data_IF_078350923972
#
_entry.id   IF_078350923972
#
_cell.length_a   1.000
_cell.length_b   1.000
_cell.length_c   1.000
_cell.angle_alpha   90.00
_cell.angle_beta   90.00
_cell.angle_gamma   90.00
#
_symmetry.space_group_name_H-M   'P 1'
#
loop_
_entity.id
_entity.type
_entity.pdbx_description
1 polymer ?
#
# COMPACT_ATOMS: atom_id res chain seq x y z
N UNK A 1 23.37 10.44 7.80
CA UNK A 1 23.58 11.35 7.06
C UNK A 1 22.60 12.25 6.23
N UNK A 2 22.08 13.22 5.73
CA UNK A 2 20.69 13.58 5.17
C UNK A 2 21.38 14.51 3.94
N UNK A 3 21.32 14.14 2.76
CA UNK A 3 21.74 15.03 1.61
C UNK A 3 20.00 15.95 1.28
N UNK A 4 20.30 16.88 0.48
CA UNK A 4 19.40 17.79 -0.16
C UNK A 4 19.03 16.90 -1.78
N UNK A 5 17.88 16.44 -1.95
CA UNK A 5 17.20 16.34 -3.08
C UNK A 5 16.49 17.57 -3.60
N UNK A 6 16.90 18.31 -5.10
CA UNK A 6 16.16 19.12 -5.49
C UNK A 6 14.46 19.06 -5.61
N UNK A 7 13.79 17.89 -5.51
CA UNK A 7 12.47 17.82 -6.03
C UNK A 7 11.50 17.39 -4.84
N UNK A 8 12.62 16.41 -3.85
CA UNK A 8 12.30 16.16 -2.35
C UNK A 8 12.76 16.37 -0.92
N UNK A 9 13.73 17.04 -1.63
CA UNK A 9 13.86 17.91 -0.26
C UNK A 9 15.05 16.93 0.58
N UNK A 10 14.45 16.85 1.88
CA UNK A 10 15.13 15.95 2.71
C UNK A 10 15.25 14.55 2.54
N UNK A 11 16.40 13.93 1.64
CA UNK A 11 16.64 12.35 1.80
C UNK A 11 17.80 11.98 2.68
N UNK A 12 16.96 11.04 3.46
CA UNK A 12 18.13 10.21 4.59
C UNK A 12 19.00 8.98 3.93
N UNK A 13 19.88 8.74 4.33
CA UNK A 13 21.13 7.45 3.78
C UNK A 13 20.10 6.53 4.34
N UNK A 14 19.53 5.36 3.47
CA UNK A 14 19.20 4.09 4.99
C UNK A 14 20.54 3.44 4.43
N UNK A 15 19.64 2.30 5.35
CA UNK A 15 21.17 1.06 4.91
C UNK A 15 21.14 0.67 3.67
N UNK A 16 19.86 0.14 2.61
CA UNK A 16 19.82 -0.37 1.21
C UNK A 16 19.43 0.77 0.08
N UNK A 17 19.72 2.08 1.12
CA UNK A 17 19.50 3.26 -0.67
C UNK A 17 19.03 4.45 0.42
N UNK A 18 18.24 5.28 -0.31
CA UNK A 18 17.79 6.33 -0.22
C UNK A 18 16.85 6.28 0.91
N UNK A 19 16.11 6.76 2.10
CA UNK A 19 15.06 7.01 2.70
C UNK A 19 14.18 8.67 2.58
N UNK A 20 12.72 8.51 2.05
CA UNK A 20 12.11 9.53 2.16
C UNK A 20 11.01 9.24 3.40
N UNK A 21 10.68 10.68 3.99
CA UNK A 21 9.67 10.52 5.04
C UNK A 21 8.21 10.73 4.10
N UNK A 22 7.14 9.25 4.30
CA UNK A 22 5.91 9.27 3.53
C UNK A 22 5.45 11.15 3.85
N UNK A 23 5.25 11.45 4.90
CA UNK A 23 4.89 12.70 5.12
C UNK A 23 5.40 14.54 4.55
N UNK A 24 6.72 13.95 3.88
CA UNK A 24 7.51 14.67 3.62
C UNK A 24 7.14 14.98 1.95
N UNK A 25 6.34 13.92 1.45
CA UNK A 25 5.92 13.84 -0.08
C UNK A 25 4.50 14.45 -0.41
N UNK A 26 3.80 14.70 0.81
CA UNK A 26 2.35 15.06 1.02
C UNK A 26 2.38 16.20 0.36
N UNK A 27 3.30 17.36 0.48
CA UNK A 27 3.12 18.86 0.06
C UNK A 27 3.30 18.73 -1.61
N UNK A 28 4.18 17.84 -1.75
CA UNK A 28 4.78 17.37 -3.71
C UNK A 28 3.68 17.03 -4.26
N UNK A 29 2.92 15.03 -3.87
CA UNK A 29 1.83 15.04 -4.25
C UNK A 29 0.92 15.91 -4.98
N UNK A 30 0.84 17.16 -4.46
CA UNK A 30 -0.62 18.39 -4.87
C UNK A 30 0.03 19.12 -5.86
N UNK A 31 0.93 19.16 -5.99
CA UNK A 31 1.93 19.93 -7.08
C UNK A 31 2.30 19.45 -8.13
N UNK A 32 1.99 18.40 -8.79
CA UNK A 32 2.77 17.85 -9.88
C UNK A 32 1.99 16.98 -10.41
N UNK A 33 1.71 16.14 -11.94
CA UNK A 33 0.93 14.78 -12.49
C UNK A 33 1.69 14.19 -11.75
N UNK A 34 0.72 13.12 -11.90
CA UNK A 34 1.28 11.35 -11.19
C UNK A 34 2.38 10.83 -12.23
N UNK A 35 2.48 11.65 -13.73
CA UNK A 35 4.05 11.16 -14.99
C UNK A 35 4.85 11.82 -14.50
N UNK A 36 4.95 13.05 -13.57
CA UNK A 36 5.89 14.08 -13.74
C UNK A 36 6.58 13.27 -12.06
N UNK A 37 5.72 13.22 -11.49
CA UNK A 37 6.00 12.84 -9.91
C UNK A 37 6.67 11.09 -9.85
N UNK A 38 6.13 10.24 -10.72
CA UNK A 38 6.68 9.34 -11.15
C UNK A 38 7.99 9.26 -12.19
N UNK A 39 8.23 10.09 -12.82
CA UNK A 39 9.69 10.61 -13.46
C UNK A 39 10.70 10.93 -11.87
N UNK A 40 10.67 11.31 -11.50
CA UNK A 40 11.43 11.63 -10.23
C UNK A 40 11.34 10.86 -9.22
N UNK A 41 10.59 10.44 -8.79
CA UNK A 41 10.96 8.62 -8.00
C UNK A 41 11.86 7.74 -9.31
N UNK A 42 11.63 7.69 -10.35
CA UNK A 42 12.63 6.85 -11.11
C UNK A 42 14.17 7.24 -11.31
N UNK A 43 14.08 8.43 -11.45
CA UNK A 43 15.66 9.48 -11.30
C UNK A 43 15.74 9.27 -9.60
N UNK A 44 15.23 9.28 -8.52
CA UNK A 44 15.77 8.84 -7.54
C UNK A 44 16.28 7.06 -7.34
N UNK A 45 15.42 6.27 -7.33
CA UNK A 45 16.44 5.11 -7.90
C UNK A 45 17.39 4.73 -9.07
N UNK A 46 17.49 5.20 -9.81
CA UNK A 46 18.79 5.92 -10.57
C UNK A 46 19.74 6.11 -10.07
N UNK A 47 19.81 6.99 -9.35
CA UNK A 47 20.75 7.80 -8.20
C UNK A 47 21.23 7.00 -7.69
N UNK A 48 20.12 5.89 -6.80
CA UNK A 48 20.64 5.45 -5.15
C UNK A 48 20.53 3.90 -5.50
N UNK A 49 21.14 3.27 -7.05
CA UNK A 49 21.35 1.98 -6.72
C UNK A 49 20.20 1.25 -7.27
N UNK A 50 18.79 1.84 -7.74
CA UNK A 50 17.69 1.15 -7.76
C UNK A 50 16.66 0.71 -6.28
N UNK A 51 17.29 1.53 -5.20
CA UNK A 51 16.69 1.41 -4.34
C UNK A 51 16.62 2.43 -3.24
N UNK A 52 14.93 2.60 -3.25
CA UNK A 52 14.25 3.97 -2.34
C UNK A 52 13.37 3.51 -1.15
N UNK A 53 13.56 4.19 -0.30
CA UNK A 53 12.28 3.38 1.01
C UNK A 53 11.74 4.94 1.53
N UNK A 54 10.52 4.48 1.62
CA UNK A 54 9.74 5.34 1.76
C UNK A 54 8.92 5.15 2.92
N UNK A 55 9.56 5.88 4.13
CA UNK A 55 8.88 5.29 5.51
C UNK A 55 7.75 6.46 6.44
N UNK A 56 6.99 5.31 7.15
CA UNK A 56 6.08 6.12 7.90
C UNK A 56 6.08 5.43 9.62
N UNK A 57 6.60 6.45 10.67
CA UNK A 57 6.05 5.51 11.93
C UNK A 57 4.75 5.27 12.62
N UNK A 58 3.49 5.42 11.41
CA UNK A 58 2.25 4.99 11.82
C UNK A 58 1.63 3.28 11.43
N UNK A 59 0.71 3.14 12.10
CA UNK A 59 0.05 2.09 11.45
C UNK A 59 -0.80 2.59 10.26
N UNK A 60 -1.59 3.75 10.28
CA UNK A 60 -2.49 4.87 9.76
C UNK A 60 -1.81 6.04 8.85
N UNK A 61 -0.73 4.88 7.83
CA UNK A 61 0.11 5.95 7.12
C UNK A 61 -0.82 6.60 5.72
N UNK A 62 -0.74 8.04 5.11
CA UNK A 62 -1.51 8.53 4.45
C UNK A 62 -0.66 8.52 2.67
N UNK A 63 -0.73 6.85 2.71
CA UNK A 63 -0.44 5.96 1.96
C UNK A 63 -0.86 6.62 0.28
N UNK A 64 -2.25 6.66 0.92
CA UNK A 64 -3.27 7.39 -0.77
C UNK A 64 -2.74 8.40 -1.16
N UNK A 65 -2.02 9.07 -0.90
CA UNK A 65 -1.69 10.65 -1.42
C UNK A 65 -0.35 10.67 -2.14
N UNK A 66 0.50 9.36 -1.61
CA UNK A 66 1.85 8.55 -2.59
C UNK A 66 1.67 7.58 -3.50
N UNK A 67 0.69 7.13 -3.57
CA UNK A 67 0.29 6.21 -4.24
C UNK A 67 -0.44 6.42 -5.49
N UNK A 68 -1.18 7.84 -5.07
CA UNK A 68 -1.67 8.61 -5.72
C UNK A 68 -1.16 8.98 -6.72
N UNK A 69 0.10 9.42 -6.86
CA UNK A 69 0.54 10.22 -7.84
C UNK A 69 1.65 8.94 -8.41
N UNK A 70 1.66 7.75 -8.08
CA UNK A 70 2.33 6.91 -8.81
C UNK A 70 1.68 6.27 -10.03
N UNK A 71 2.10 6.42 -11.21
CA UNK A 71 1.77 6.11 -12.69
C UNK A 71 1.50 4.98 -12.63
N UNK A 72 0.08 4.05 -12.97
CA UNK A 72 -0.15 2.45 -12.65
C UNK A 72 0.58 2.08 -13.86
N UNK A 73 0.79 2.71 -14.95
CA UNK A 73 1.38 2.06 -16.24
C UNK A 73 2.74 1.70 -16.62
N UNK A 74 3.58 2.87 -15.22
CA UNK A 74 4.83 2.61 -15.09
C UNK A 74 5.26 1.65 -13.79
N UNK A 75 4.35 0.86 -12.81
CA UNK A 75 4.21 0.20 -12.01
C UNK A 75 4.22 -1.59 -12.98
N UNK A 76 5.55 -2.01 -12.84
CA UNK A 76 5.92 -3.42 -12.57
C UNK A 76 4.73 -4.08 -12.65
N UNK A 77 4.74 -4.49 -11.32
CA UNK A 77 4.48 -4.88 -10.14
C UNK A 77 4.45 -4.46 -8.69
N UNK A 78 3.58 -5.19 -7.81
CA UNK A 78 3.39 -5.05 -6.21
C UNK A 78 3.68 -6.28 -5.46
N UNK A 79 4.79 -6.22 -4.18
CA UNK A 79 4.99 -7.52 -3.48
C UNK A 79 4.51 -6.85 -1.86
N UNK A 80 3.47 -7.31 -1.61
CA UNK A 80 3.22 -7.26 -0.09
C UNK A 80 3.81 -8.58 0.90
N UNK A 81 4.68 -7.94 1.69
CA UNK A 81 5.32 -9.41 2.62
C UNK A 81 5.35 -8.63 3.61
N UNK A 82 5.88 -9.78 4.71
CA UNK A 82 5.82 -9.57 6.09
C UNK A 82 7.79 -8.83 6.84
N UNK A 83 7.48 -8.55 7.45
CA UNK A 83 9.07 -7.66 7.83
C UNK A 83 8.81 -8.36 9.81
N UNK A 84 9.92 -8.06 10.23
CA UNK A 84 9.76 -8.58 11.66
C UNK A 84 10.92 -7.25 11.97
N UNK A 85 11.63 -6.12 11.83
CA UNK A 85 12.86 -5.23 11.35
C UNK A 85 12.17 -3.81 11.91
N UNK A 86 10.71 -3.66 12.57
CA UNK A 86 9.93 -2.51 12.71
C UNK A 86 9.27 -2.21 14.24
N UNK A 87 8.80 -3.06 14.83
CA UNK A 87 8.07 -3.13 16.12
C UNK A 87 8.34 -4.65 16.70
N UNK A 88 9.18 -5.26 18.03
CA UNK A 88 9.65 -5.92 18.55
C UNK A 88 8.41 -6.81 19.07
N UNK A 89 7.37 -5.60 19.23
CA UNK A 89 6.22 -6.24 20.03
C UNK A 89 4.82 -6.99 19.20
N UNK A 90 5.51 -6.79 18.14
CA UNK A 90 4.32 -7.66 17.13
C UNK A 90 4.74 -8.83 16.54
N UNK A 91 4.17 -9.77 16.01
CA UNK A 91 4.74 -11.02 14.98
C UNK A 91 5.63 -10.22 13.71
N UNK A 92 4.49 -9.58 13.35
CA UNK A 92 5.11 -9.20 11.85
C UNK A 92 4.30 -7.72 11.42
N UNK A 93 5.17 -6.65 10.65
CA UNK A 93 4.29 -5.95 10.43
C UNK A 93 4.40 -5.72 8.41
N UNK A 94 3.70 -5.56 7.80
CA UNK A 94 3.42 -5.81 6.45
C UNK A 94 4.48 -4.83 5.54
N UNK A 95 5.04 -4.52 4.86
CA UNK A 95 5.54 -3.92 3.71
C UNK A 95 4.68 -3.80 2.33
N UNK A 96 5.19 -2.74 1.75
CA UNK A 96 4.84 -2.81 0.32
C UNK A 96 6.12 -2.55 -0.56
N UNK A 97 6.71 -3.18 -1.68
CA UNK A 97 7.07 -3.12 -2.56
C UNK A 97 6.60 -2.50 -3.52
N UNK A 98 7.13 -1.70 -4.53
CA UNK A 98 6.40 -1.34 -6.08
C UNK A 98 7.71 -1.21 -6.94
N UNK A 99 7.46 -1.80 -7.79
CA UNK A 99 8.56 -2.41 -8.67
C UNK A 99 8.26 -1.10 -10.12
N UNK A 100 9.47 -0.17 -10.30
CA UNK A 100 9.34 0.79 -11.42
C UNK A 100 10.91 0.09 -12.26
N UNK A 101 10.63 0.80 -13.72
CA UNK A 101 11.60 0.42 -14.73
C UNK A 101 13.06 0.66 -14.08
N UNK A 102 13.23 1.70 -13.06
CA UNK A 102 14.57 2.12 -12.30
C UNK A 102 15.10 1.21 -11.05
N UNK A 103 13.93 0.61 -10.54
CA UNK A 103 14.26 -0.28 -9.59
C UNK A 103 12.96 -0.53 -8.69
N UNK A 104 13.39 -0.38 -6.90
CA UNK A 104 11.83 -1.17 -6.23
C UNK A 104 12.00 0.27 -5.16
N UNK A 105 10.45 0.60 -4.63
CA UNK A 105 10.51 1.63 -3.97
C UNK A 105 9.76 0.74 -2.89
N UNK A 106 10.33 0.48 -1.92
CA UNK A 106 9.74 0.10 -0.25
C UNK A 106 9.42 0.80 0.67
N UNK A 107 7.58 0.76 0.62
CA UNK A 107 7.08 1.54 1.64
C UNK A 107 6.81 0.55 3.07
N UNK A 108 6.77 1.76 3.99
CA UNK A 108 7.64 0.68 4.81
C UNK A 108 6.62 1.65 6.21
N UNK A 109 5.69 1.05 6.79
CA UNK A 109 4.81 1.87 7.90
C UNK A 109 4.44 0.42 9.18
N UNK A 110 3.92 0.18 10.19
CA UNK A 110 3.34 -0.37 11.39
C UNK A 110 2.53 -1.01 10.95
N UNK A 111 1.84 -1.19 9.27
CA UNK A 111 0.69 -2.06 9.10
C UNK A 111 0.76 -3.47 9.79
N UNK A 112 -0.26 -3.81 10.87
CA UNK A 112 -0.13 -4.96 11.38
C UNK A 112 -1.34 -5.47 11.70
N UNK A 113 -1.52 -6.78 11.50
CA UNK A 113 -2.94 -7.09 11.85
C UNK A 113 -3.52 -7.65 13.34
N UNK A 114 -2.62 -7.86 14.16
CA UNK A 114 -2.66 -8.05 16.31
C UNK A 114 -4.07 -7.99 16.52
N UNK A 115 -4.85 -7.00 15.91
CA UNK A 115 -6.69 -6.55 16.83
C UNK A 115 -7.30 -5.75 15.66
N UNK A 116 -8.51 -5.86 15.91
CA UNK A 116 -9.51 -5.56 14.87
C UNK A 116 -9.03 -4.40 14.22
N UNK A 117 -8.50 -3.43 14.93
CA UNK A 117 -8.87 -1.88 14.39
C UNK A 117 -7.47 -1.59 13.58
N UNK A 118 -6.42 -2.35 13.82
CA UNK A 118 -5.13 -2.89 13.27
C UNK A 118 -5.42 -3.16 11.78
N UNK A 119 -6.27 -4.49 11.94
CA UNK A 119 -6.48 -5.00 10.66
C UNK A 119 -7.27 -3.87 9.78
N UNK A 120 -8.34 -3.30 10.51
CA UNK A 120 -8.83 -2.47 9.42
C UNK A 120 -8.18 -1.32 9.11
N UNK A 121 -7.03 -0.97 9.74
CA UNK A 121 -5.97 -0.21 9.05
C UNK A 121 -5.04 -0.11 8.07
N UNK A 122 -4.96 -2.11 8.03
CA UNK A 122 -4.18 -2.77 6.77
C UNK A 122 -5.24 -2.55 5.52
N UNK A 123 -6.11 -2.67 5.82
CA UNK A 123 -7.58 -2.66 4.66
C UNK A 123 -7.62 -1.52 3.98
N UNK A 124 -8.24 0.04 4.70
CA UNK A 124 -7.67 1.21 4.85
C UNK A 124 -7.01 1.95 4.29
N UNK A 125 -5.39 1.48 4.74
CA UNK A 125 -4.20 2.44 4.32
C UNK A 125 -3.32 1.45 3.37
N UNK A 126 -3.34 0.09 2.95
CA UNK A 126 -2.56 -0.71 2.27
C UNK A 126 -3.40 -1.19 0.96
N UNK A 127 -4.56 -1.81 1.27
CA UNK A 127 -5.52 -2.57 0.16
C UNK A 127 -6.28 -2.05 -0.44
N UNK A 128 -7.38 -0.78 0.00
CA UNK A 128 -8.51 -0.26 -0.59
C UNK A 128 -7.49 0.98 -1.49
N UNK A 129 -6.50 1.84 -1.21
CA UNK A 129 -5.60 2.68 -2.23
C UNK A 129 -4.98 2.02 -3.16
N UNK A 130 -4.58 0.52 -2.95
CA UNK A 130 -4.13 -0.10 -4.49
C UNK A 130 -5.00 -0.61 -5.37
N UNK A 131 -6.39 -0.75 -4.46
CA UNK A 131 -7.47 -1.55 -5.49
C UNK A 131 -8.23 -0.20 -6.27
N UNK A 132 -8.36 1.17 -5.52
CA UNK A 132 -8.44 2.40 -6.15
C UNK A 132 -7.73 2.94 -7.30
N UNK A 133 -6.04 2.25 -6.72
CA UNK A 133 -5.30 2.56 -8.16
C UNK A 133 -5.20 1.50 -9.05
N UNK A 134 -5.59 0.76 -9.53
CA UNK A 134 -6.08 -0.71 -10.31
C UNK A 134 -5.17 -1.32 -9.94
N UNK A 135 -4.12 -1.72 -9.26
CA UNK A 135 -2.76 -2.29 -8.32
C UNK A 135 -3.04 -3.22 -8.21
N UNK A 136 -4.24 -3.71 -7.66
CA UNK A 136 -4.71 -5.37 -7.37
C UNK A 136 -4.43 -6.19 -8.07
N UNK A 137 -3.88 -6.10 -9.87
CA UNK A 137 -4.28 -6.86 -10.30
C UNK A 137 -2.91 -7.24 -10.77
N UNK A 138 -1.99 -6.21 -10.56
CA UNK A 138 -0.30 -6.39 -10.38
C UNK A 138 0.00 -6.69 -9.15
N UNK A 139 -0.34 -7.04 -8.57
CA UNK A 139 -0.15 -7.08 -6.78
C UNK A 139 0.13 -8.62 -6.36
N UNK A 140 1.15 -8.49 -5.77
CA UNK A 140 1.19 -10.01 -5.47
C UNK A 140 1.49 -10.57 -3.88
N UNK A 141 1.54 -11.78 -3.03
CA UNK A 141 2.03 -11.67 -1.61
C UNK A 141 3.00 -12.22 -1.86
N UNK A 142 4.26 -11.66 -0.95
CA UNK A 142 5.48 -12.37 -1.31
C UNK A 142 5.59 -13.71 0.08
N UNK A 143 5.68 -14.52 0.58
CA UNK A 143 5.87 -15.26 1.54
C UNK A 143 7.00 -15.89 1.59
N UNK A 144 7.06 -16.57 3.22
CA UNK A 144 8.92 -15.87 3.56
C UNK A 144 9.70 -17.08 3.06
N UNK A 145 9.32 -18.20 2.31
CA UNK A 145 10.00 -19.08 1.47
C UNK A 145 10.79 -18.26 -0.03
N UNK A 146 9.50 -17.07 -0.21
CA UNK A 146 10.16 -16.12 -1.32
C UNK A 146 9.65 -16.79 -2.18
N UNK A 147 8.30 -17.22 -2.31
CA UNK A 147 7.64 -17.55 -3.48
C UNK A 147 6.02 -16.30 -3.25
N UNK A 148 6.26 -16.06 -4.59
CA UNK A 148 5.05 -15.29 -4.55
C UNK A 148 3.76 -15.68 -5.51
N UNK A 149 2.68 -14.88 -4.85
CA UNK A 149 1.25 -15.77 -5.92
C UNK A 149 0.36 -14.12 -6.12
N UNK A 150 -0.40 -14.38 -6.79
CA UNK A 150 -1.40 -13.03 -6.74
C UNK A 150 -2.40 -12.35 -5.95
N UNK A 151 -1.64 -11.10 -5.53
CA UNK A 151 -2.81 -11.12 -4.32
C UNK A 151 -4.17 -10.84 -4.32
N UNK A 152 -5.09 -10.69 -5.79
CA UNK A 152 -6.57 -11.19 -6.23
C UNK A 152 -5.93 -12.04 -7.06
N UNK A 153 -7.36 -12.69 -7.52
CA UNK A 153 -7.58 -13.74 -8.60
C UNK A 153 -9.25 -13.87 -8.45
N UNK A 154 -9.60 -13.57 -10.21
CA UNK A 154 -11.10 -13.76 -10.60
C UNK A 154 -12.11 -13.42 -9.43
N UNK A 155 -11.74 -11.72 -8.71
CA UNK A 155 -12.50 -10.82 -7.85
C UNK A 155 -12.71 -11.79 -6.39
N UNK A 156 -11.86 -12.62 -6.12
CA UNK A 156 -12.15 -13.80 -4.78
C UNK A 156 -11.01 -12.70 -3.86
N UNK A 157 -11.99 -11.87 -3.31
CA UNK A 157 -11.63 -10.89 -2.23
C UNK A 157 -11.36 -11.18 -1.16
N UNK A 158 -12.26 -12.59 -0.86
CA UNK A 158 -12.19 -13.37 0.59
C UNK A 158 -10.67 -13.87 0.74
N UNK A 159 -10.44 -14.63 -0.50
CA UNK A 159 -9.25 -15.22 0.00
C UNK A 159 -7.94 -14.35 -0.34
N UNK A 160 -8.05 -13.16 -0.87
CA UNK A 160 -7.43 -11.80 -0.73
C UNK A 160 -7.15 -11.79 0.67
N UNK A 161 -8.31 -11.58 1.36
CA UNK A 161 -7.97 -10.84 2.75
C UNK A 161 -6.96 -12.17 3.59
N UNK A 162 -7.69 -13.44 3.26
CA UNK A 162 -7.34 -14.82 3.64
C UNK A 162 -5.70 -14.78 3.73
N UNK A 163 -5.21 -14.08 2.47
CA UNK A 163 -3.90 -14.48 2.49
C UNK A 163 -3.20 -13.16 2.88
N UNK A 164 -3.39 -11.85 2.73
CA UNK A 164 -2.95 -10.67 3.14
C UNK A 164 -2.62 -10.86 4.96
N UNK A 165 -3.88 -10.92 5.48
CA UNK A 165 -3.74 -11.47 7.17
C UNK A 165 -2.86 -12.99 7.70
N UNK A 166 -2.58 -14.26 6.53
CA UNK A 166 -1.68 -14.84 6.55
C UNK A 166 -0.36 -14.77 6.36
N UNK A 167 -0.03 -13.63 5.34
CA UNK A 167 1.33 -13.44 5.58
C UNK A 167 1.72 -12.26 6.54
N UNK A 168 0.62 -11.67 7.09
CA UNK A 168 0.66 -10.64 8.25
C UNK A 168 0.90 -11.46 9.57
N UNK A 169 0.66 -12.45 9.51
CA UNK A 169 1.09 -13.54 10.81
C UNK A 169 -0.29 -13.78 11.65
N UNK A 170 -1.08 -13.22 11.10
CA UNK A 170 -2.40 -12.93 12.11
C UNK A 170 -3.52 -13.35 11.24
N UNK A 171 -3.57 -14.62 10.45
CA UNK A 171 -4.79 -15.28 10.04
C UNK A 171 -5.80 -14.92 11.17
N UNK A 172 -6.11 -14.95 12.31
CA UNK A 172 -7.15 -14.80 12.67
C UNK A 172 -8.29 -13.35 13.10
N UNK A 173 -7.11 -12.06 11.95
CA UNK A 173 -8.01 -11.34 12.04
C UNK A 173 -9.33 -11.24 11.42
N UNK A 174 -9.79 -12.22 10.50
CA UNK A 174 -10.52 -13.15 9.90
C UNK A 174 -11.97 -13.32 10.63
N UNK A 175 -11.42 -13.88 12.20
CA UNK A 175 -12.41 -14.49 13.24
C UNK A 175 -12.03 -14.15 14.35
N UNK A 176 -12.06 -12.94 14.95
CA UNK A 176 -11.70 -12.51 15.79
C UNK A 176 -13.11 -11.47 16.54
N UNK A 177 -13.65 -11.85 17.79
CA UNK A 177 -14.85 -11.77 18.73
C UNK A 177 -15.86 -12.15 18.17
N UNK A 178 -16.91 -11.26 18.71
CA UNK A 178 -18.56 -12.01 18.44
C UNK A 178 -18.74 -11.08 17.27
N UNK A 179 -18.28 -10.48 16.33
CA UNK A 179 -18.24 -9.85 14.96
C UNK A 179 -17.99 -9.98 13.88
N UNK A 180 -17.12 -11.12 14.09
CA UNK A 180 -16.25 -12.22 12.90
C UNK A 180 -16.78 -11.84 11.38
N UNK A 181 -18.29 -12.14 11.57
CA UNK A 181 -18.82 -12.00 10.02
C UNK A 181 -19.38 -10.85 9.52
N UNK A 182 -19.54 -9.82 10.46
CA UNK A 182 -19.76 -8.27 10.32
C UNK A 182 -18.29 -7.51 10.14
N UNK A 183 -16.93 -7.61 10.80
CA UNK A 183 -15.23 -6.99 9.89
C UNK A 183 -15.13 -7.66 8.47
N UNK A 184 -15.39 -9.38 8.50
CA UNK A 184 -14.84 -9.80 7.15
C UNK A 184 -15.60 -9.27 5.73
N UNK A 185 -17.39 -9.35 6.44
CA UNK A 185 -17.75 -8.78 5.23
C UNK A 185 -17.73 -7.18 4.65
N UNK A 186 -17.60 -6.06 5.87
CA UNK A 186 -17.24 -5.14 5.76
C UNK A 186 -16.04 -4.68 5.05
N UNK A 187 -15.09 -5.42 4.85
CA UNK A 187 -13.87 -5.55 4.42
C UNK A 187 -14.13 -5.82 3.09
N UNK A 188 -14.53 -6.93 2.67
CA UNK A 188 -15.16 -7.21 1.82
C UNK A 188 -15.59 -6.31 0.49
N UNK A 189 -16.31 -6.03 1.40
CA UNK A 189 -17.30 -4.61 0.79
C UNK A 189 -16.13 -3.85 0.19
N UNK A 190 -15.60 -3.26 1.49
CA UNK A 190 -14.56 -1.62 1.16
C UNK A 190 -13.31 -2.71 -0.65
N UNK A 191 -13.06 -3.66 -0.10
CA UNK A 191 -12.40 -3.76 -1.50
C UNK A 191 -13.00 -3.99 -3.09
N UNK A 192 -14.50 -4.72 -2.76
CA UNK A 192 -15.34 -4.17 -4.19
C UNK A 192 -15.47 -3.03 -4.62
N UNK A 193 -15.69 -1.78 -3.62
CA UNK A 193 -16.02 -0.62 -3.83
C UNK A 193 -15.04 -0.29 -4.30
N UNK A 194 -13.44 -0.74 -3.82
CA UNK A 194 -12.65 -0.09 -4.46
C UNK A 194 -12.50 -0.45 -5.84
N UNK A 195 -12.41 -1.24 -5.76
CA UNK A 195 -12.10 -2.39 -7.54
C UNK A 195 -12.95 -1.86 -8.55
N UNK A 196 -14.47 -1.64 -8.40
CA UNK A 196 -15.17 -1.05 -9.09
C UNK A 196 -15.02 0.09 -9.25
N UNK A 197 -14.16 0.92 -8.63
CA UNK A 197 -13.27 2.83 -8.48
C UNK A 197 -12.73 2.72 -9.27
N UNK A 198 -11.69 1.81 -9.15
CA UNK A 198 -10.43 1.80 -9.64
C UNK A 198 -10.64 1.21 -11.55
N UNK A 199 -11.23 0.55 -11.41
CA UNK A 199 -11.89 0.01 -13.00
C UNK A 199 -12.25 0.61 -13.73
N UNK A 200 -13.01 2.02 -13.37
CA UNK A 200 -13.40 3.00 -14.13
C UNK A 200 -12.46 4.00 -14.80
N UNK A 201 -11.49 3.73 -14.00
CA UNK A 201 -10.58 4.70 -14.15
C UNK A 201 -10.62 6.57 -13.90
N UNK A 202 -11.24 6.59 -12.93
CA UNK A 202 -11.67 7.86 -12.13
C UNK A 202 -10.35 8.61 -12.09
N UNK A 203 -10.38 9.74 -11.82
CA UNK A 203 -9.47 10.80 -11.83
C UNK A 203 -9.12 10.47 -9.98
N UNK A 204 -7.82 11.01 -9.93
CA UNK A 204 -6.95 10.52 -8.92
C UNK A 204 -7.75 11.43 -7.70
N UNK A 205 -8.05 12.57 -7.76
CA UNK A 205 -8.85 13.38 -6.31
C UNK A 205 -10.19 12.35 -6.41
N UNK A 206 -11.12 12.36 -7.70
CA UNK A 206 -12.48 12.08 -7.48
C UNK A 206 -12.57 10.29 -7.04
N UNK A 207 -11.60 9.57 -7.18
CA UNK A 207 -11.75 8.42 -6.93
C UNK A 207 -11.67 8.13 -5.23
N UNK A 208 -11.01 8.61 -4.20
CA UNK A 208 -11.92 8.00 -3.29
C UNK A 208 -13.01 8.73 -2.66
N UNK A 209 -13.55 9.66 -3.03
CA UNK A 209 -14.73 10.13 -2.94
C UNK A 209 -15.93 9.17 -3.46
N UNK A 210 -15.96 9.08 -4.88
CA UNK A 210 -16.62 8.05 -5.05
C UNK A 210 -16.75 6.26 -4.35
N UNK A 211 -15.13 6.02 -3.90
CA UNK A 211 -15.27 4.56 -3.18
C UNK A 211 -16.15 4.80 -1.90
N UNK A 212 -16.00 6.21 -1.16
CA UNK A 212 -16.77 6.89 -0.01
C UNK A 212 -18.27 6.75 -0.36
N UNK A 213 -18.63 7.18 -1.81
CA UNK A 213 -20.39 6.99 -2.27
C UNK A 213 -20.77 5.88 -2.25
N UNK A 214 -19.65 4.56 -2.79
CA UNK A 214 -20.33 3.58 -3.22
C UNK A 214 -20.55 2.86 -2.21
N UNK A 215 -19.80 2.84 -1.24
CA UNK A 215 -19.60 1.96 -0.23
C UNK A 215 -20.84 2.45 1.00
N UNK A 216 -21.08 3.85 0.80
CA UNK A 216 -22.26 3.93 1.64
C UNK A 216 -23.32 3.55 1.16
N UNK A 217 -23.81 3.72 -0.50
CA UNK A 217 -24.88 3.17 -0.81
C UNK A 217 -25.39 1.87 -0.65
N UNK A 218 -24.06 1.27 -0.55
CA UNK A 218 -23.79 -0.54 -0.48
C UNK A 218 -24.35 -1.37 1.20
N UNK A 219 -24.05 -0.01 2.00
CA UNK A 219 -24.55 -0.11 3.19
C UNK A 219 -26.14 0.22 3.77
N UNK A 220 -26.86 0.92 2.88
CA UNK A 220 -28.07 1.39 2.93
C UNK A 220 -29.22 0.29 3.20
#
# INVERSE_FOLDING_TARGET
>A
MSKSDFFFGKVYNGSDGATLGLSDLEPLTRKVSAAFFTAQLNRMLKEHGGRLTISDGTSYPRFWSFIDKVDPEQVGFVEIYARQDVNDSVEATLACDIVLVNGVITVKSHWCAYKDVRAGEVISTLLVPLHLKALQDKAYIRWDNGETEPLLQDDDHKAELERVFKVSKYPSAMTWGDTVDQNAKAYMMDLECATDVGRRGVSSEQAWDAYQELRHNKTM
#
